data_IF_193050505890
#
_entry.id   IF_193050505890
#
_cell.length_a   1.000
_cell.length_b   1.000
_cell.length_c   1.000
_cell.angle_alpha   90.00
_cell.angle_beta   90.00
_cell.angle_gamma   90.00
#
_symmetry.space_group_name_H-M   'P 1'
#
loop_
_entity.id
_entity.type
_entity.pdbx_description
1 polymer ?
#
# COMPACT_ATOMS: atom_id res chain seq x y z
N UNK A 1 21.99 32.34 19.56
CA UNK A 1 21.26 31.38 19.31
C UNK A 1 20.37 31.32 18.00
N UNK A 2 20.67 31.16 16.95
CA UNK A 2 20.03 30.66 15.18
C UNK A 2 19.80 29.98 14.53
N UNK A 3 21.02 28.88 14.28
CA UNK A 3 21.93 28.32 13.15
C UNK A 3 21.51 27.13 13.04
N UNK A 4 20.86 26.50 14.59
CA UNK A 4 20.92 25.13 15.14
C UNK A 4 19.53 24.63 14.35
N UNK A 5 18.33 25.30 14.68
CA UNK A 5 16.95 25.23 14.03
C UNK A 5 16.99 25.16 11.98
N UNK A 6 17.49 26.14 11.80
CA UNK A 6 17.69 26.16 10.16
C UNK A 6 18.14 24.68 9.43
N UNK A 7 19.33 24.13 9.66
CA UNK A 7 19.59 22.84 9.41
C UNK A 7 18.76 21.48 9.60
N UNK A 8 17.87 21.55 10.86
CA UNK A 8 16.75 20.64 11.07
C UNK A 8 16.02 20.41 10.14
N UNK A 9 15.25 21.55 10.12
CA UNK A 9 14.34 21.90 9.55
C UNK A 9 14.33 21.40 7.70
N UNK A 10 15.68 21.79 7.21
CA UNK A 10 15.75 21.44 5.89
C UNK A 10 16.46 19.64 5.74
N UNK A 11 17.00 19.18 6.85
CA UNK A 11 17.24 17.66 6.64
C UNK A 11 15.74 17.22 7.21
N UNK A 12 14.74 17.05 7.58
CA UNK A 12 13.50 16.68 7.81
C UNK A 12 12.69 16.84 6.37
N UNK A 13 12.83 17.82 5.47
CA UNK A 13 12.42 18.18 4.48
C UNK A 13 12.83 17.15 3.29
N UNK A 14 14.01 16.92 3.48
CA UNK A 14 14.76 16.49 2.41
C UNK A 14 14.49 14.61 2.78
N UNK A 15 14.35 14.07 3.74
CA UNK A 15 14.32 12.94 4.42
C UNK A 15 12.40 12.40 3.85
N UNK A 16 11.81 13.57 3.95
CA UNK A 16 10.50 12.99 3.36
C UNK A 16 10.38 13.19 1.96
N UNK A 17 11.05 13.80 1.67
CA UNK A 17 11.79 13.41 -0.16
C UNK A 17 12.40 12.03 -0.70
N UNK A 18 12.93 11.92 0.08
CA UNK A 18 13.54 9.86 -0.31
C UNK A 18 12.71 9.17 0.38
N UNK A 19 12.19 9.01 1.25
CA UNK A 19 10.39 7.90 1.82
C UNK A 19 9.84 7.98 0.77
N UNK A 20 9.33 8.78 0.08
CA UNK A 20 8.42 9.19 -0.82
C UNK A 20 9.08 8.23 -2.07
N UNK A 21 10.28 8.68 -2.90
CA UNK A 21 10.75 8.56 -3.90
C UNK A 21 10.95 7.10 -3.91
N UNK A 22 11.52 6.29 -2.57
CA UNK A 22 11.37 5.39 -2.50
C UNK A 22 9.94 4.00 -2.33
N UNK A 23 9.33 4.72 -2.14
CA UNK A 23 7.58 4.18 -1.67
C UNK A 23 6.91 4.47 -3.15
N UNK A 24 7.08 5.18 -3.63
CA UNK A 24 6.88 5.44 -5.32
C UNK A 24 7.53 4.18 -6.19
N UNK A 25 8.99 4.39 -6.40
CA UNK A 25 9.54 3.07 -7.14
C UNK A 25 9.28 1.70 -6.61
N UNK A 26 9.46 1.51 -5.19
CA UNK A 26 8.72 0.12 -4.68
C UNK A 26 7.68 -0.43 -4.70
N UNK A 27 6.41 0.60 -5.33
CA UNK A 27 5.04 0.67 -5.49
C UNK A 27 4.81 0.06 -7.37
N UNK A 28 5.76 0.60 -8.14
CA UNK A 28 5.78 -0.07 -9.52
C UNK A 28 6.30 -1.37 -9.28
N UNK A 29 7.30 -1.68 -8.86
CA UNK A 29 7.76 -3.22 -8.76
C UNK A 29 6.46 -4.33 -8.71
N UNK A 30 5.57 -3.75 -7.81
CA UNK A 30 4.44 -4.55 -7.20
C UNK A 30 3.54 -4.93 -8.19
N UNK A 31 3.14 -6.27 -8.37
CA UNK A 31 2.46 -7.58 -8.64
C UNK A 31 1.32 -7.99 -8.11
N UNK A 32 0.31 -7.95 -9.26
CA UNK A 32 -0.73 -9.17 -8.76
C UNK A 32 -0.11 -10.21 -8.52
N UNK A 33 -1.09 -11.35 -7.42
CA UNK A 33 -0.65 -12.73 -7.01
C UNK A 33 0.81 -12.83 -6.59
N UNK A 34 1.36 -11.87 -6.31
CA UNK A 34 2.79 -11.70 -5.13
C UNK A 34 2.11 -12.22 -4.02
N UNK A 35 3.05 -12.95 -3.06
CA UNK A 35 2.93 -13.35 -1.71
C UNK A 35 3.19 -12.05 -0.76
N UNK A 36 2.43 -11.75 0.84
CA UNK A 36 2.84 -10.93 1.59
C UNK A 36 4.03 -10.33 1.70
N UNK A 37 5.14 -11.72 1.98
CA UNK A 37 6.18 -11.81 2.05
C UNK A 37 7.60 -11.41 0.88
N UNK A 38 6.77 -11.37 -0.51
CA UNK A 38 7.61 -10.47 -1.38
C UNK A 38 7.11 -8.94 -1.23
N UNK A 39 5.88 -8.47 -1.50
CA UNK A 39 5.08 -7.04 -0.74
C UNK A 39 6.14 -6.30 0.09
N UNK A 40 6.26 -7.00 1.50
CA UNK A 40 6.79 -6.53 2.57
C UNK A 40 8.51 -6.39 2.25
N UNK A 41 8.97 -7.70 1.20
CA UNK A 41 10.87 -7.06 0.80
C UNK A 41 10.40 -6.62 0.17
N UNK A 42 9.72 -5.91 -0.61
CA UNK A 42 9.55 -4.45 -1.76
C UNK A 42 9.65 -3.21 -1.43
N UNK A 43 8.60 -3.62 -0.49
CA UNK A 43 8.07 -2.05 0.28
C UNK A 43 8.54 -1.70 1.35
N UNK A 44 9.02 -2.65 2.05
CA UNK A 44 9.48 -2.71 3.66
C UNK A 44 8.18 -2.57 4.58
N UNK A 45 8.14 -2.44 5.70
CA UNK A 45 7.01 -2.54 6.80
C UNK A 45 6.31 -1.53 6.16
N UNK A 46 4.77 -1.40 6.20
CA UNK A 46 3.64 -0.53 6.32
C UNK A 46 3.26 0.52 7.36
N UNK A 47 2.82 1.35 6.69
CA UNK A 47 2.72 2.49 7.76
C UNK A 47 1.80 2.33 8.64
N UNK A 48 0.32 1.70 7.92
CA UNK A 48 -0.69 1.05 8.58
C UNK A 48 -1.29 -0.36 8.30
N UNK A 49 -2.10 -1.26 8.76
CA UNK A 49 -2.70 -2.31 8.18
C UNK A 49 -4.27 -2.31 9.03
N UNK A 50 -5.43 -2.74 7.82
CA UNK A 50 -6.22 -2.98 8.36
C UNK A 50 -6.51 -4.75 7.84
N UNK A 51 -6.95 -5.26 8.98
CA UNK A 51 -7.22 -6.69 8.35
C UNK A 51 -8.60 -6.37 8.55
N UNK A 52 -9.14 -7.61 8.36
CA UNK A 52 -11.21 -7.96 8.27
C UNK A 52 -11.21 -8.17 9.71
N UNK A 53 -11.90 -7.68 10.24
CA UNK A 53 -12.58 -7.69 11.65
C UNK A 53 -14.16 -8.29 11.36
N UNK A 54 -15.02 -9.02 11.73
CA UNK A 54 -15.86 -9.38 11.93
C UNK A 54 -16.77 -8.58 12.69
N UNK A 55 -18.10 -8.83 11.64
CA UNK A 55 -18.89 -7.69 12.87
C UNK A 55 -18.61 -6.22 12.16
N UNK A 56 -17.75 -5.43 11.88
CA UNK A 56 -16.85 -4.57 11.80
C UNK A 56 -16.70 -4.14 10.36
N UNK A 57 -16.66 -5.12 9.28
CA UNK A 57 -15.60 -5.22 8.24
C UNK A 57 -17.04 -5.75 6.94
N UNK A 58 -17.03 -5.18 6.01
CA UNK A 58 -18.67 -5.53 5.00
C UNK A 58 -17.93 -7.14 4.48
N UNK A 59 -18.78 -8.02 4.87
CA UNK A 59 -19.06 -9.53 4.53
C UNK A 59 -17.74 -9.56 3.10
N UNK A 60 -17.88 -9.13 2.36
CA UNK A 60 -17.17 -9.31 0.79
C UNK A 60 -15.71 -9.12 0.99
N UNK A 61 -14.74 -8.65 2.39
CA UNK A 61 -13.68 -8.72 2.71
C UNK A 61 -13.07 -9.80 3.51
N UNK A 62 -13.51 -10.58 3.78
CA UNK A 62 -13.73 -12.00 4.91
C UNK A 62 -11.81 -12.41 4.54
N UNK A 63 -11.37 -12.28 5.01
CA UNK A 63 -9.49 -12.98 4.99
C UNK A 63 -9.40 -11.59 4.27
N UNK A 64 -9.41 -10.29 4.03
CA UNK A 64 -8.84 -9.67 3.43
C UNK A 64 -7.45 -8.73 4.72
N UNK A 65 -6.86 -8.34 4.15
CA UNK A 65 -5.86 -7.44 4.68
C UNK A 65 -5.56 -6.44 3.62
N UNK A 66 -5.42 -5.09 4.36
CA UNK A 66 -5.13 -3.55 3.42
C UNK A 66 -3.76 -3.62 3.94
N UNK A 67 -2.94 -2.88 3.44
CA UNK A 67 -1.37 -2.31 3.78
C UNK A 67 -1.47 -1.19 2.98
N UNK A 68 -0.74 -0.12 4.00
CA UNK A 68 -0.77 1.03 3.48
C UNK A 68 0.77 2.16 4.04
N UNK A 69 0.91 2.54 2.83
CA UNK A 69 2.29 3.32 3.15
C UNK A 69 1.76 4.57 2.39
N UNK A 70 2.52 5.84 3.37
CA UNK A 70 1.96 7.14 3.29
C UNK A 70 2.75 7.87 2.42
N UNK A 71 2.03 8.50 1.23
CA UNK A 71 2.60 9.58 0.39
C UNK A 71 3.15 10.78 1.80
N UNK A 72 3.80 11.50 0.96
CA UNK A 72 4.00 12.93 1.54
C UNK A 72 2.68 13.94 1.34
N UNK A 73 3.02 15.16 1.77
CA UNK A 73 1.90 16.03 1.69
C UNK A 73 2.40 16.55 0.45
N UNK A 74 3.27 16.36 -0.23
CA UNK A 74 3.88 17.22 -1.34
C UNK A 74 3.23 16.60 -2.84
N UNK A 75 3.37 15.15 -2.73
CA UNK A 75 2.67 14.45 -3.91
C UNK A 75 1.14 14.52 -4.06
N UNK A 76 0.93 14.78 -5.27
CA UNK A 76 -0.48 14.58 -5.55
C UNK A 76 -0.84 13.15 -5.87
N UNK A 77 -2.13 12.48 -5.06
CA UNK A 77 -2.52 11.30 -4.46
C UNK A 77 -2.72 10.97 -3.16
N UNK A 78 -3.85 9.95 -2.99
CA UNK A 78 -3.61 9.28 -1.48
C UNK A 78 -2.29 8.46 -1.38
N UNK A 79 -2.05 7.67 -0.40
CA UNK A 79 -1.54 6.75 0.16
C UNK A 79 -1.71 5.49 -0.66
N UNK A 80 -0.04 5.08 -0.84
CA UNK A 80 0.08 3.59 -1.42
C UNK A 80 -0.67 2.25 -1.04
N UNK A 81 -1.50 1.49 -1.68
CA UNK A 81 -2.46 0.45 -0.63
C UNK A 81 -2.15 -0.34 -1.40
N UNK A 82 -1.82 -1.84 -0.64
CA UNK A 82 -1.87 -3.61 -1.14
C UNK A 82 -2.98 -3.94 -0.44
N UNK A 83 -3.84 -4.59 -1.05
CA UNK A 83 -4.63 -5.44 -0.64
C UNK A 83 -4.18 -7.11 -1.06
N UNK A 84 -4.37 -7.75 0.11
CA UNK A 84 -3.84 -9.32 -0.17
C UNK A 84 -5.46 -9.78 0.09
N UNK A 85 -5.69 -11.16 -0.98
CA UNK A 85 -6.80 -11.82 -0.31
C UNK A 85 -6.97 -12.90 0.51
N UNK A 86 -7.98 -13.80 0.53
CA UNK A 86 -7.99 -14.34 1.50
C UNK A 86 -6.99 -16.11 1.05
N UNK A 87 -6.00 -16.12 -0.18
CA UNK A 87 -5.74 -16.84 -0.41
C UNK A 87 -3.90 -16.50 0.14
N UNK A 88 -4.05 -14.90 0.82
CA UNK A 88 -2.65 -14.70 0.99
C UNK A 88 -1.90 -14.05 -0.37
N UNK A 89 -2.49 -13.79 -0.91
CA UNK A 89 -2.12 -13.33 -2.33
C UNK A 89 -2.11 -11.59 -2.89
N UNK A 90 -1.12 -11.03 -2.95
CA UNK A 90 -1.66 -9.82 -3.09
C UNK A 90 -3.39 -9.65 -4.50
N UNK A 91 -4.05 -9.22 -4.12
CA UNK A 91 -5.40 -8.88 -5.26
C UNK A 91 -5.28 -7.65 -6.10
N UNK A 92 -4.54 -6.48 -5.41
CA UNK A 92 -4.91 -5.26 -5.77
C UNK A 92 -3.60 -4.53 -5.44
N UNK A 93 -2.87 -3.57 -5.81
CA UNK A 93 -2.49 -2.43 -5.63
C UNK A 93 -2.54 -0.84 -6.48
N UNK A 94 -2.18 0.21 -4.68
CA UNK A 94 -2.84 1.49 -5.48
C UNK A 94 -1.26 2.01 -5.52
N UNK A 95 -0.67 2.56 -6.73
CA UNK A 95 0.54 3.84 -6.25
C UNK A 95 -0.46 4.88 -7.03
N UNK A 96 -0.38 5.75 -6.05
CA UNK A 96 -1.00 6.61 -6.14
C UNK A 96 -2.13 6.96 -6.65
N UNK A 97 -2.50 7.71 -7.68
CA UNK A 97 -3.57 7.71 -8.04
C UNK A 97 -3.80 6.39 -9.29
N UNK A 98 -2.74 5.87 -9.33
CA UNK A 98 -2.74 4.52 -10.43
C UNK A 98 -3.01 3.08 -9.59
N UNK A 99 -4.12 2.57 -10.31
CA UNK A 99 -4.85 1.25 -9.65
C UNK A 99 -4.45 0.15 -10.33
N UNK A 100 -3.61 -0.99 -10.13
CA UNK A 100 -3.57 -1.85 -10.67
C UNK A 100 -4.66 -2.78 -10.12
N UNK A 101 -5.64 -3.56 -10.38
CA UNK A 101 -6.56 -4.62 -9.48
C UNK A 101 -6.67 -5.63 -10.52
N UNK A 102 -6.48 -7.20 -9.73
CA UNK A 102 -7.35 -7.80 -10.83
C UNK A 102 -7.97 -8.04 -10.25
N UNK A 103 -9.71 -7.66 -11.13
CA UNK A 103 -10.86 -8.00 -11.18
C UNK A 103 -11.13 -9.28 -11.29
N UNK A 104 -11.12 -10.19 -10.39
CA UNK A 104 -11.25 -11.92 -10.69
C UNK A 104 -12.83 -11.17 -11.17
N UNK A 105 -13.18 -11.62 -12.19
CA UNK A 105 -14.20 -12.50 -13.00
C UNK A 105 -14.61 -13.93 -12.50
N UNK A 106 -14.65 -13.94 -11.55
CA UNK A 106 -15.04 -15.69 -11.12
C UNK A 106 -16.60 -15.79 -11.93
N UNK A 107 -16.77 -16.14 -12.95
CA UNK A 107 -17.98 -17.25 -13.71
C UNK A 107 -18.65 -17.60 -12.22
N UNK A 108 -19.72 -16.94 -11.94
CA UNK A 108 -20.20 -18.14 -11.22
C UNK A 108 -20.31 -19.67 -11.53
N UNK A 109 -20.37 -20.45 -11.18
CA UNK A 109 -19.64 -22.06 -11.48
C UNK A 109 -21.27 -21.85 -11.98
N UNK A 110 -21.09 -22.52 -12.84
CA UNK A 110 -22.39 -23.35 -14.13
C UNK A 110 -23.42 -24.03 -13.10
N UNK A 111 -24.93 -23.10 -13.22
CA UNK A 111 -25.72 -23.47 -12.76
C UNK A 111 -25.99 -25.09 -13.70
N UNK A 112 -26.08 -26.35 -12.55
CA UNK A 112 -26.28 -27.21 -12.66
C UNK A 112 -27.67 -27.57 -13.56
#
# INVERSE_FOLDING_TARGET
MKRTSLVVLILAAAACSKKTANNYRNCLKLRLGMTQEDLLTIMGAPDETFPYVEGKSLPHLQGRTAYEWANPATMPGPNHVSVEDASGKVASVRCSDSVISASVFIEPPASR
#
